data_IF_585319989198
#
_entry.id   IF_585319989198
#
_cell.length_a   1.000
_cell.length_b   1.000
_cell.length_c   1.000
_cell.angle_alpha   90.00
_cell.angle_beta   90.00
_cell.angle_gamma   90.00
#
_symmetry.space_group_name_H-M   'P 1'
#
loop_
_entity.id
_entity.type
_entity.pdbx_description
1 polymer ?
2 non-polymer ?
3 non-polymer ?
4 non-polymer ?
5 non-polymer ?
6 water ?
#
# COMPACT_ATOMS: atom_id res chain seq x y z
N UNK A 15 -24.31 25.96 -13.29
CA UNK A 15 -24.43 24.51 -13.31
C UNK A 15 -23.34 23.83 -14.17
N UNK A 16 -23.20 22.52 -13.97
CA UNK A 16 -22.25 21.72 -14.73
C UNK A 16 -23.01 20.44 -15.10
N UNK A 17 -23.48 20.39 -16.35
CA UNK A 17 -24.21 19.23 -16.87
C UNK A 17 -23.35 18.44 -17.86
N UNK A 18 -22.03 18.49 -17.72
CA UNK A 18 -21.16 17.76 -18.64
C UNK A 18 -21.31 16.26 -18.45
N UNK A 19 -21.02 15.76 -17.26
CA UNK A 19 -21.01 14.31 -17.04
C UNK A 19 -22.41 13.72 -17.09
N UNK A 20 -23.44 14.51 -16.79
CA UNK A 20 -24.82 14.07 -16.91
C UNK A 20 -25.20 13.67 -18.33
N UNK A 21 -24.42 14.05 -19.34
CA UNK A 21 -24.81 13.87 -20.74
C UNK A 21 -24.28 12.59 -21.38
N UNK A 22 -23.14 12.06 -20.94
CA UNK A 22 -22.55 10.91 -21.63
C UNK A 22 -23.44 9.69 -21.50
N UNK A 23 -23.58 8.95 -22.61
CA UNK A 23 -24.46 7.78 -22.65
C UNK A 23 -23.72 6.48 -22.89
N UNK A 24 -22.45 6.51 -23.28
CA UNK A 24 -21.63 5.31 -23.42
C UNK A 24 -20.33 5.52 -22.69
N UNK A 25 -19.88 4.49 -22.04
CA UNK A 25 -18.69 4.55 -21.22
C UNK A 25 -18.85 3.50 -20.14
N UNK A 26 -17.72 3.02 -19.65
CA UNK A 26 -17.72 2.07 -18.55
C UNK A 26 -16.62 2.51 -17.60
N UNK A 27 -16.85 2.28 -16.31
CA UNK A 27 -16.00 2.86 -15.27
C UNK A 27 -15.69 1.76 -14.26
N UNK A 28 -14.43 1.65 -13.87
CA UNK A 28 -14.01 0.61 -12.93
C UNK A 28 -13.21 1.23 -11.81
N UNK A 29 -13.33 0.63 -10.63
CA UNK A 29 -12.45 0.95 -9.51
C UNK A 29 -11.15 0.18 -9.70
N UNK A 30 -10.03 0.85 -9.44
CA UNK A 30 -8.71 0.20 -9.40
C UNK A 30 -8.19 0.39 -7.98
N UNK A 31 -7.84 -0.70 -7.31
CA UNK A 31 -7.33 -0.65 -5.94
C UNK A 31 -5.90 -1.13 -5.96
N UNK A 32 -4.94 -0.26 -5.63
CA UNK A 32 -3.53 -0.63 -5.62
C UNK A 32 -3.07 -0.76 -4.18
N UNK A 33 -2.27 -1.79 -3.88
CA UNK A 33 -1.60 -1.83 -2.58
C UNK A 33 -0.39 -0.90 -2.51
N UNK A 34 0.14 -0.47 -3.67
CA UNK A 34 1.45 0.18 -3.72
C UNK A 34 1.34 1.63 -4.18
N UNK A 35 1.94 2.52 -3.40
CA UNK A 35 2.03 3.90 -3.83
C UNK A 35 3.08 4.05 -4.92
N UNK A 36 4.14 3.24 -4.88
CA UNK A 36 5.12 3.25 -5.96
C UNK A 36 4.46 2.94 -7.30
N UNK A 37 3.56 1.97 -7.32
CA UNK A 37 2.98 1.57 -8.60
C UNK A 37 2.06 2.66 -9.17
N UNK A 38 1.37 3.39 -8.29
CA UNK A 38 0.64 4.58 -8.74
C UNK A 38 1.60 5.58 -9.39
N UNK A 39 2.71 5.89 -8.71
CA UNK A 39 3.69 6.83 -9.27
C UNK A 39 4.19 6.36 -10.63
N UNK A 40 4.49 5.07 -10.75
CA UNK A 40 4.99 4.52 -12.01
C UNK A 40 3.94 4.60 -13.10
N UNK A 41 2.68 4.35 -12.73
CA UNK A 41 1.58 4.43 -13.69
C UNK A 41 1.44 5.84 -14.25
N UNK A 42 1.50 6.84 -13.38
CA UNK A 42 1.42 8.22 -13.82
C UNK A 42 2.60 8.58 -14.70
N UNK A 43 3.78 8.07 -14.36
CA UNK A 43 4.98 8.43 -15.09
C UNK A 43 4.99 7.86 -16.50
N UNK A 44 4.56 6.60 -16.64
CA UNK A 44 4.72 5.90 -17.90
C UNK A 44 3.39 5.61 -18.60
N UNK A 45 2.26 6.04 -18.01
CA UNK A 45 0.94 5.81 -18.60
C UNK A 45 0.69 4.36 -18.97
N UNK A 46 0.93 3.46 -17.99
CA UNK A 46 0.66 2.04 -18.11
C UNK A 46 0.11 1.52 -16.78
N UNK A 47 -0.56 0.37 -16.86
CA UNK A 47 -1.13 -0.31 -15.69
C UNK A 47 -1.16 -1.82 -15.93
N UNK A 48 -1.35 -2.57 -14.84
CA UNK A 48 -1.56 -4.02 -14.93
C UNK A 48 -2.38 -4.45 -13.72
N UNK A 49 -3.35 -5.32 -13.95
CA UNK A 49 -4.16 -5.82 -12.84
C UNK A 49 -3.81 -7.30 -12.64
N UNK A 50 -4.59 -7.99 -11.81
CA UNK A 50 -4.50 -9.43 -11.73
C UNK A 50 -4.90 -10.05 -13.07
N UNK A 51 -4.73 -11.37 -13.18
CA UNK A 51 -5.19 -12.05 -14.37
C UNK A 51 -6.69 -11.84 -14.57
N UNK A 52 -7.46 -12.11 -13.53
CA UNK A 52 -8.92 -11.95 -13.61
C UNK A 52 -9.31 -10.49 -13.83
N UNK A 53 -8.61 -9.55 -13.17
CA UNK A 53 -8.90 -8.14 -13.41
C UNK A 53 -8.54 -7.69 -14.81
N UNK A 54 -7.37 -8.12 -15.31
CA UNK A 54 -7.00 -7.86 -16.70
C UNK A 54 -8.04 -8.37 -17.69
N UNK A 55 -8.55 -9.58 -17.47
CA UNK A 55 -9.57 -10.09 -18.39
C UNK A 55 -10.83 -9.21 -18.37
N UNK A 56 -11.24 -8.76 -17.19
CA UNK A 56 -12.44 -7.92 -17.09
C UNK A 56 -12.23 -6.61 -17.84
N UNK A 57 -11.11 -5.93 -17.57
CA UNK A 57 -10.86 -4.66 -18.23
C UNK A 57 -10.70 -4.83 -19.74
N UNK A 58 -10.02 -5.90 -20.17
CA UNK A 58 -9.78 -6.14 -21.59
C UNK A 58 -11.09 -6.37 -22.33
N UNK A 59 -12.01 -7.13 -21.73
CA UNK A 59 -13.31 -7.37 -22.35
C UNK A 59 -14.11 -6.08 -22.45
N UNK A 60 -14.07 -5.26 -21.38
CA UNK A 60 -14.79 -3.99 -21.44
C UNK A 60 -14.18 -3.06 -22.48
N UNK A 61 -12.85 -2.99 -22.55
CA UNK A 61 -12.19 -2.15 -23.56
C UNK A 61 -12.52 -2.61 -24.97
N UNK A 62 -12.43 -3.91 -25.22
CA UNK A 62 -12.56 -4.41 -26.58
C UNK A 62 -14.00 -4.28 -27.07
N UNK A 63 -14.98 -4.54 -26.19
CA UNK A 63 -16.38 -4.41 -26.58
C UNK A 63 -16.83 -2.96 -26.66
N UNK A 64 -16.09 -2.03 -26.04
CA UNK A 64 -16.37 -0.62 -26.22
C UNK A 64 -16.11 -0.18 -27.66
N UNK A 65 -15.17 -0.84 -28.34
CA UNK A 65 -14.82 -0.57 -29.73
C UNK A 65 -14.74 0.93 -30.04
N UNK A 66 -14.13 1.70 -29.14
CA UNK A 66 -13.91 3.11 -29.37
C UNK A 66 -15.11 4.02 -29.31
N UNK A 67 -16.30 3.50 -28.99
CA UNK A 67 -17.52 4.30 -28.94
C UNK A 67 -17.63 5.16 -27.68
N UNK A 68 -16.72 4.97 -26.72
CA UNK A 68 -16.79 5.68 -25.47
C UNK A 68 -15.61 5.28 -24.60
N UNK A 69 -15.37 6.01 -23.52
CA UNK A 69 -14.19 5.76 -22.70
C UNK A 69 -14.40 4.64 -21.68
N UNK A 70 -13.29 4.01 -21.29
CA UNK A 70 -13.22 3.17 -20.09
C UNK A 70 -12.46 3.97 -19.06
N UNK A 71 -13.14 4.45 -18.02
CA UNK A 71 -12.48 5.17 -16.95
C UNK A 71 -12.06 4.25 -15.82
N UNK A 72 -10.91 4.57 -15.23
CA UNK A 72 -10.31 3.89 -14.09
C UNK A 72 -10.24 4.87 -12.94
N UNK A 73 -10.89 4.55 -11.82
CA UNK A 73 -10.89 5.38 -10.62
C UNK A 73 -9.92 4.74 -9.64
N UNK A 74 -8.77 5.39 -9.40
CA UNK A 74 -7.67 4.79 -8.65
C UNK A 74 -7.74 5.14 -7.17
N UNK A 75 -7.45 4.14 -6.33
CA UNK A 75 -7.40 4.34 -4.89
C UNK A 75 -6.37 3.38 -4.32
N UNK A 76 -5.54 3.87 -3.41
CA UNK A 76 -4.61 2.98 -2.70
C UNK A 76 -5.32 2.35 -1.51
N UNK A 77 -5.27 1.02 -1.43
CA UNK A 77 -5.85 0.24 -0.34
C UNK A 77 -5.44 0.79 1.02
N UNK A 78 -6.42 1.18 1.83
CA UNK A 78 -6.14 1.69 3.16
C UNK A 78 -5.81 3.16 3.25
N UNK A 79 -5.74 3.88 2.12
CA UNK A 79 -5.33 5.28 2.17
C UNK A 79 -6.46 6.23 2.58
N UNK A 80 -7.71 5.79 2.52
CA UNK A 80 -8.83 6.68 2.82
C UNK A 80 -9.16 7.73 1.77
N UNK A 81 -8.58 7.65 0.57
CA UNK A 81 -8.92 8.59 -0.48
C UNK A 81 -8.67 7.95 -1.84
N UNK A 82 -9.36 8.47 -2.85
CA UNK A 82 -9.02 8.20 -4.23
C UNK A 82 -7.88 9.13 -4.64
N UNK A 83 -7.00 8.65 -5.53
CA UNK A 83 -5.87 9.46 -5.94
C UNK A 83 -5.95 9.96 -7.36
N UNK A 84 -6.93 9.54 -8.15
CA UNK A 84 -7.06 10.12 -9.47
C UNK A 84 -7.86 9.25 -10.43
N UNK A 85 -7.82 9.68 -11.69
CA UNK A 85 -8.63 9.11 -12.76
C UNK A 85 -7.78 8.91 -13.99
N UNK A 86 -7.92 7.77 -14.63
CA UNK A 86 -7.24 7.49 -15.87
C UNK A 86 -8.22 6.86 -16.85
N UNK A 87 -7.93 7.00 -18.13
CA UNK A 87 -8.66 6.31 -19.17
C UNK A 87 -7.82 5.17 -19.72
N UNK A 88 -8.43 4.00 -19.88
CA UNK A 88 -7.80 2.89 -20.60
C UNK A 88 -7.50 3.30 -22.03
N UNK A 89 -6.30 2.97 -22.52
CA UNK A 89 -5.94 3.43 -23.87
C UNK A 89 -5.40 2.33 -24.76
N UNK A 90 -5.51 1.06 -24.37
CA UNK A 90 -5.14 -0.05 -25.22
C UNK A 90 -5.76 -1.31 -24.65
N UNK A 91 -5.82 -2.34 -25.47
CA UNK A 91 -6.11 -3.67 -24.96
C UNK A 91 -4.93 -4.16 -24.13
N UNK A 92 -5.13 -5.28 -23.46
CA UNK A 92 -4.10 -5.86 -22.60
C UNK A 92 -3.11 -6.68 -23.43
N UNK A 93 -1.84 -6.35 -23.29
CA UNK A 93 -0.74 -7.16 -23.82
C UNK A 93 -0.29 -8.11 -22.70
N UNK A 94 -0.52 -9.41 -22.87
CA UNK A 94 -0.27 -10.33 -21.77
C UNK A 94 1.16 -10.85 -21.69
N UNK A 95 2.02 -10.54 -22.67
CA UNK A 95 3.38 -11.09 -22.67
C UNK A 95 4.35 -9.92 -22.72
N UNK A 96 4.74 -9.43 -21.54
CA UNK A 96 5.61 -8.27 -21.43
C UNK A 96 6.63 -8.52 -20.33
N UNK A 97 7.59 -7.60 -20.21
CA UNK A 97 8.67 -7.74 -19.23
C UNK A 97 8.13 -7.90 -17.82
N UNK A 98 8.60 -8.93 -17.11
CA UNK A 98 8.18 -9.18 -15.74
C UNK A 98 8.93 -8.27 -14.76
N UNK A 99 8.38 -8.14 -13.55
CA UNK A 99 9.08 -7.46 -12.47
C UNK A 99 9.24 -5.96 -12.58
N UNK A 100 8.45 -5.27 -13.40
CA UNK A 100 8.65 -3.83 -13.53
C UNK A 100 7.96 -3.03 -12.43
N UNK A 101 7.05 -3.66 -11.69
CA UNK A 101 6.32 -3.02 -10.59
C UNK A 101 6.98 -3.35 -9.25
N UNK A 102 6.42 -2.78 -8.16
CA UNK A 102 7.04 -2.93 -6.84
C UNK A 102 7.10 -4.39 -6.40
N UNK A 103 6.08 -5.17 -6.73
CA UNK A 103 6.06 -6.60 -6.50
C UNK A 103 6.00 -7.34 -7.83
N UNK A 104 6.59 -8.53 -7.85
CA UNK A 104 6.63 -9.36 -9.05
C UNK A 104 5.44 -10.32 -9.10
N UNK A 105 4.23 -9.75 -9.11
CA UNK A 105 3.01 -10.55 -9.11
C UNK A 105 2.18 -10.38 -10.38
N UNK A 106 2.71 -9.72 -11.41
CA UNK A 106 1.88 -9.20 -12.49
C UNK A 106 2.35 -9.74 -13.83
N UNK A 107 1.39 -10.07 -14.70
CA UNK A 107 1.67 -10.55 -16.05
C UNK A 107 0.94 -9.66 -17.06
N UNK A 108 1.69 -8.85 -17.78
CA UNK A 108 1.11 -8.08 -18.87
C UNK A 108 1.11 -6.60 -18.56
N UNK A 109 0.48 -5.85 -19.48
CA UNK A 109 0.55 -4.39 -19.44
C UNK A 109 -0.54 -3.84 -20.36
N UNK A 110 -1.17 -2.75 -19.96
CA UNK A 110 -1.99 -2.01 -20.92
C UNK A 110 -1.73 -0.54 -20.72
N UNK A 111 -1.98 0.24 -21.78
CA UNK A 111 -1.77 1.67 -21.73
C UNK A 111 -2.95 2.37 -21.10
N UNK A 112 -2.65 3.43 -20.35
CA UNK A 112 -3.67 4.31 -19.81
C UNK A 112 -3.25 5.73 -20.16
N UNK A 113 -4.14 6.67 -19.88
CA UNK A 113 -3.82 8.09 -19.92
C UNK A 113 -4.42 8.68 -18.66
N UNK A 114 -3.57 9.15 -17.74
CA UNK A 114 -4.09 9.77 -16.53
C UNK A 114 -4.73 11.10 -16.87
N UNK A 115 -5.94 11.30 -16.36
CA UNK A 115 -6.75 12.50 -16.62
C UNK A 115 -6.72 13.44 -15.44
N UNK A 116 -6.76 12.88 -14.23
CA UNK A 116 -6.84 13.67 -13.02
C UNK A 116 -5.96 13.01 -11.98
N UNK A 117 -5.04 13.77 -11.39
CA UNK A 117 -4.24 13.31 -10.25
C UNK A 117 -4.55 14.26 -9.09
N UNK A 118 -5.36 13.77 -8.15
CA UNK A 118 -5.82 14.59 -7.02
C UNK A 118 -6.37 13.68 -5.94
N UNK A 119 -6.01 13.92 -4.68
CA UNK A 119 -6.56 13.14 -3.58
C UNK A 119 -7.96 13.63 -3.25
N UNK A 120 -8.92 12.71 -3.32
CA UNK A 120 -10.31 13.02 -3.00
C UNK A 120 -10.69 12.12 -1.83
N UNK A 121 -10.92 12.69 -0.65
CA UNK A 121 -11.20 11.87 0.53
C UNK A 121 -12.42 10.99 0.33
N UNK A 122 -12.40 9.82 0.96
CA UNK A 122 -13.55 8.91 0.85
C UNK A 122 -14.81 9.55 1.40
N UNK A 123 -14.68 10.48 2.35
CA UNK A 123 -15.83 11.17 2.91
C UNK A 123 -16.63 11.89 1.83
N UNK A 124 -15.97 12.38 0.77
CA UNK A 124 -16.69 13.03 -0.31
C UNK A 124 -17.46 12.04 -1.17
N UNK A 125 -17.12 10.75 -1.11
CA UNK A 125 -17.68 9.76 -2.01
C UNK A 125 -18.50 8.67 -1.34
N UNK A 126 -18.38 8.48 -0.02
CA UNK A 126 -18.96 7.32 0.63
C UNK A 126 -20.48 7.27 0.53
N UNK A 127 -21.14 8.37 0.20
CA UNK A 127 -22.59 8.31 0.11
C UNK A 127 -23.08 7.78 -1.23
N UNK A 128 -22.21 7.63 -2.23
CA UNK A 128 -22.61 6.97 -3.48
C UNK A 128 -22.48 5.46 -3.29
N UNK A 129 -23.57 4.74 -3.51
CA UNK A 129 -23.59 3.31 -3.28
C UNK A 129 -23.78 2.58 -4.60
N UNK A 130 -23.29 1.35 -4.68
CA UNK A 130 -23.30 0.58 -5.92
C UNK A 130 -24.38 -0.49 -5.83
N UNK A 131 -25.47 -0.30 -6.59
CA UNK A 131 -26.53 -1.29 -6.63
C UNK A 131 -26.06 -2.66 -7.12
N UNK A 132 -24.97 -2.72 -7.89
CA UNK A 132 -24.43 -4.00 -8.37
C UNK A 132 -23.44 -4.61 -7.40
N UNK A 133 -23.15 -3.97 -6.27
CA UNK A 133 -22.29 -4.52 -5.23
C UNK A 133 -22.98 -4.42 -3.89
N UNK A 134 -24.22 -4.92 -3.82
CA UNK A 134 -24.94 -5.06 -2.54
C UNK A 134 -25.20 -3.71 -1.89
N UNK A 135 -25.26 -2.64 -2.69
CA UNK A 135 -25.50 -1.29 -2.21
C UNK A 135 -24.40 -0.79 -1.28
N UNK A 136 -23.22 -1.41 -1.36
CA UNK A 136 -22.08 -0.96 -0.58
C UNK A 136 -21.59 0.39 -1.10
N UNK A 137 -21.05 1.24 -0.22
CA UNK A 137 -20.42 2.48 -0.68
C UNK A 137 -19.39 2.21 -1.76
N UNK A 138 -19.31 3.10 -2.75
CA UNK A 138 -18.30 2.96 -3.80
C UNK A 138 -16.90 2.96 -3.20
N UNK A 139 -16.74 3.58 -2.03
CA UNK A 139 -15.47 3.60 -1.31
C UNK A 139 -15.12 2.28 -0.63
N UNK A 140 -16.02 1.30 -0.64
CA UNK A 140 -15.73 -0.02 -0.08
C UNK A 140 -15.56 -1.07 -1.17
N UNK A 141 -15.18 -0.64 -2.37
CA UNK A 141 -15.03 -1.54 -3.50
C UNK A 141 -13.66 -2.24 -3.49
N UNK A 142 -13.59 -3.38 -4.18
CA UNK A 142 -12.39 -4.15 -4.45
C UNK A 142 -11.88 -3.83 -5.86
N UNK A 143 -10.67 -4.32 -6.16
CA UNK A 143 -10.06 -4.08 -7.47
C UNK A 143 -10.94 -4.56 -8.63
N UNK A 144 -11.09 -3.69 -9.63
CA UNK A 144 -11.88 -3.85 -10.87
C UNK A 144 -13.37 -4.09 -10.62
N UNK A 145 -13.88 -3.67 -9.46
CA UNK A 145 -15.31 -3.45 -9.29
C UNK A 145 -15.81 -2.49 -10.37
N UNK A 146 -16.82 -2.91 -11.13
CA UNK A 146 -17.40 -1.98 -12.11
C UNK A 146 -18.43 -1.07 -11.45
N UNK A 147 -18.50 0.18 -11.93
CA UNK A 147 -19.39 1.20 -11.39
C UNK A 147 -20.52 1.41 -12.40
N UNK A 148 -21.78 1.35 -12.00
CA UNK A 148 -22.85 1.65 -12.95
C UNK A 148 -22.70 3.06 -13.47
N UNK A 149 -23.04 3.26 -14.75
CA UNK A 149 -22.71 4.52 -15.39
C UNK A 149 -23.35 5.71 -14.66
N UNK A 150 -24.60 5.59 -14.21
CA UNK A 150 -25.23 6.71 -13.51
C UNK A 150 -24.49 7.07 -12.22
N UNK A 151 -24.04 6.07 -11.45
CA UNK A 151 -23.25 6.35 -10.26
C UNK A 151 -21.85 6.87 -10.63
N UNK A 152 -21.28 6.37 -11.72
CA UNK A 152 -19.99 6.86 -12.18
C UNK A 152 -20.04 8.34 -12.52
N UNK A 153 -21.11 8.78 -13.19
CA UNK A 153 -21.25 10.20 -13.50
C UNK A 153 -21.22 11.03 -12.21
N UNK A 154 -21.87 10.52 -11.16
CA UNK A 154 -21.90 11.23 -9.89
C UNK A 154 -20.52 11.28 -9.24
N UNK A 155 -19.77 10.17 -9.32
CA UNK A 155 -18.41 10.13 -8.75
C UNK A 155 -17.49 11.06 -9.53
N UNK A 156 -17.53 10.98 -10.86
CA UNK A 156 -16.70 11.85 -11.68
C UNK A 156 -16.96 13.33 -11.36
N UNK A 157 -18.22 13.69 -11.14
CA UNK A 157 -18.48 15.11 -10.87
C UNK A 157 -17.93 15.54 -9.52
N UNK A 158 -18.03 14.68 -8.51
CA UNK A 158 -17.46 15.01 -7.20
C UNK A 158 -15.94 15.12 -7.28
N UNK A 159 -15.29 14.18 -7.98
CA UNK A 159 -13.84 14.25 -8.11
C UNK A 159 -13.42 15.53 -8.83
N UNK A 160 -14.14 15.88 -9.90
CA UNK A 160 -13.77 17.06 -10.68
C UNK A 160 -13.98 18.34 -9.88
N UNK A 161 -14.95 18.34 -8.96
CA UNK A 161 -15.34 19.54 -8.22
C UNK A 161 -14.65 19.69 -6.88
N UNK A 162 -13.86 18.70 -6.45
CA UNK A 162 -13.23 18.77 -5.15
C UNK A 162 -12.02 19.71 -5.20
N UNK A 163 -11.82 20.49 -4.13
CA UNK A 163 -10.69 21.42 -4.07
C UNK A 163 -9.79 21.19 -2.85
N UNK B 15 18.70 -21.29 13.96
CA UNK B 15 17.34 -21.08 14.47
C UNK B 15 17.41 -20.52 15.88
N UNK B 16 17.72 -21.38 16.86
CA UNK B 16 17.99 -20.90 18.21
C UNK B 16 19.35 -20.22 18.34
N UNK B 17 20.09 -20.05 17.25
CA UNK B 17 21.34 -19.28 17.26
C UNK B 17 21.08 -17.78 17.30
N UNK B 18 19.84 -17.35 17.14
CA UNK B 18 19.52 -15.94 17.01
C UNK B 18 18.59 -15.51 18.15
N UNK B 19 18.81 -14.30 18.66
CA UNK B 19 17.91 -13.65 19.62
C UNK B 19 17.64 -14.55 20.82
N UNK B 20 18.66 -15.28 21.25
CA UNK B 20 18.59 -15.95 22.54
C UNK B 20 18.58 -14.94 23.68
N UNK B 21 19.48 -13.95 23.62
CA UNK B 21 19.64 -12.96 24.69
C UNK B 21 18.94 -11.68 24.30
N UNK B 22 17.62 -11.65 24.51
CA UNK B 22 16.81 -10.43 24.38
C UNK B 22 15.94 -10.36 25.64
N UNK B 23 16.55 -9.90 26.74
CA UNK B 23 15.81 -9.82 27.99
C UNK B 23 14.80 -8.68 27.96
N UNK B 24 15.24 -7.48 27.63
CA UNK B 24 14.40 -6.30 27.61
C UNK B 24 14.04 -5.98 26.17
N UNK B 25 13.45 -4.82 25.95
CA UNK B 25 13.32 -4.36 24.59
C UNK B 25 11.94 -4.57 24.02
N UNK B 26 11.66 -3.85 22.94
CA UNK B 26 10.31 -3.73 22.41
C UNK B 26 10.39 -3.84 20.89
N UNK B 27 9.33 -4.41 20.31
CA UNK B 27 9.37 -4.80 18.90
C UNK B 27 8.09 -4.29 18.24
N UNK B 28 8.23 -3.66 17.07
CA UNK B 28 7.09 -3.07 16.39
C UNK B 28 7.05 -3.52 14.95
N UNK B 29 5.85 -3.59 14.41
CA UNK B 29 5.65 -3.86 12.99
C UNK B 29 5.75 -2.54 12.24
N UNK B 30 6.41 -2.54 11.09
CA UNK B 30 6.42 -1.40 10.18
C UNK B 30 5.75 -1.87 8.91
N UNK B 31 4.71 -1.15 8.47
CA UNK B 31 4.05 -1.47 7.21
C UNK B 31 4.22 -0.31 6.26
N UNK B 32 4.85 -0.56 5.11
CA UNK B 32 5.13 0.49 4.13
C UNK B 32 4.25 0.32 2.91
N UNK B 33 3.78 1.44 2.36
CA UNK B 33 3.14 1.45 1.05
C UNK B 33 4.14 1.58 -0.08
N UNK B 34 5.44 1.59 0.22
CA UNK B 34 6.45 1.92 -0.78
C UNK B 34 7.64 0.97 -0.63
N UNK B 35 7.83 0.11 -1.63
CA UNK B 35 9.05 -0.68 -1.77
C UNK B 35 10.27 0.22 -1.94
N UNK B 36 10.13 1.32 -2.70
CA UNK B 36 11.25 2.22 -2.91
C UNK B 36 11.74 2.81 -1.60
N UNK B 37 10.82 3.22 -0.72
CA UNK B 37 11.23 3.77 0.56
C UNK B 37 11.99 2.72 1.39
N UNK B 38 11.58 1.45 1.31
CA UNK B 38 12.35 0.40 1.98
C UNK B 38 13.78 0.36 1.45
N UNK B 39 13.93 0.39 0.12
CA UNK B 39 15.26 0.35 -0.46
C UNK B 39 16.10 1.52 0.02
N UNK B 40 15.49 2.70 0.11
CA UNK B 40 16.21 3.87 0.60
C UNK B 40 16.56 3.72 2.07
N UNK B 41 15.64 3.15 2.85
CA UNK B 41 15.92 2.86 4.26
C UNK B 41 17.11 1.94 4.42
N UNK B 42 17.19 0.91 3.58
CA UNK B 42 18.30 -0.03 3.67
C UNK B 42 19.60 0.66 3.28
N UNK B 43 19.55 1.52 2.27
CA UNK B 43 20.77 2.14 1.78
C UNK B 43 21.33 3.15 2.78
N UNK B 44 20.47 3.97 3.37
CA UNK B 44 20.92 5.06 4.24
C UNK B 44 20.63 4.83 5.71
N UNK B 45 20.08 3.67 6.08
CA UNK B 45 19.86 3.30 7.48
C UNK B 45 19.06 4.37 8.22
N UNK B 46 17.91 4.74 7.66
CA UNK B 46 17.01 5.72 8.26
C UNK B 46 15.57 5.30 7.97
N UNK B 47 14.65 5.83 8.78
CA UNK B 47 13.23 5.58 8.56
C UNK B 47 12.42 6.76 9.07
N UNK B 48 11.15 6.81 8.67
CA UNK B 48 10.20 7.78 9.19
C UNK B 48 8.80 7.15 9.13
N UNK B 49 8.04 7.33 10.21
CA UNK B 49 6.67 6.83 10.26
C UNK B 49 5.70 8.00 10.11
N UNK B 50 4.41 7.72 10.33
CA UNK B 50 3.41 8.77 10.42
C UNK B 50 3.66 9.61 11.68
N UNK B 51 2.88 10.66 11.85
CA UNK B 51 3.00 11.47 13.07
C UNK B 51 2.72 10.62 14.30
N UNK B 52 1.59 9.90 14.31
CA UNK B 52 1.24 9.03 15.43
C UNK B 52 2.26 7.91 15.60
N UNK B 53 2.70 7.31 14.49
CA UNK B 53 3.66 6.22 14.59
C UNK B 53 5.01 6.70 15.10
N UNK B 54 5.45 7.88 14.66
CA UNK B 54 6.70 8.44 15.14
C UNK B 54 6.62 8.70 16.64
N UNK B 55 5.47 9.19 17.11
CA UNK B 55 5.29 9.43 18.53
C UNK B 55 5.39 8.14 19.33
N UNK B 56 4.71 7.07 18.88
CA UNK B 56 4.80 5.79 19.58
C UNK B 56 6.22 5.25 19.61
N UNK B 57 6.91 5.27 18.46
CA UNK B 57 8.26 4.73 18.43
C UNK B 57 9.22 5.62 19.21
N UNK B 58 9.03 6.93 19.15
CA UNK B 58 9.85 7.85 19.93
C UNK B 58 9.72 7.56 21.42
N UNK B 59 8.48 7.45 21.91
CA UNK B 59 8.27 7.15 23.32
C UNK B 59 8.94 5.83 23.72
N UNK B 60 8.80 4.78 22.90
CA UNK B 60 9.39 3.49 23.25
C UNK B 60 10.91 3.56 23.31
N UNK B 61 11.53 4.13 22.26
CA UNK B 61 12.99 4.27 22.23
C UNK B 61 13.49 5.03 23.46
N UNK B 62 12.85 6.15 23.79
CA UNK B 62 13.31 6.98 24.89
C UNK B 62 13.07 6.28 26.24
N UNK B 63 11.91 5.65 26.41
CA UNK B 63 11.65 4.85 27.61
C UNK B 63 12.72 3.80 27.80
N UNK B 64 13.21 3.23 26.71
CA UNK B 64 14.19 2.17 26.79
C UNK B 64 15.51 2.69 27.36
N UNK B 65 15.85 3.94 27.04
CA UNK B 65 17.04 4.65 27.51
C UNK B 65 18.32 3.82 27.45
N UNK B 66 18.50 3.03 26.40
CA UNK B 66 19.70 2.22 26.23
C UNK B 66 19.68 0.87 26.91
N UNK B 67 18.69 0.58 27.76
CA UNK B 67 18.65 -0.67 28.50
C UNK B 67 18.32 -1.89 27.63
N UNK B 68 18.03 -1.71 26.35
CA UNK B 68 17.67 -2.82 25.49
C UNK B 68 17.30 -2.33 24.09
N UNK B 69 17.06 -3.24 23.17
CA UNK B 69 16.81 -2.85 21.77
C UNK B 69 15.35 -2.57 21.44
N UNK B 70 15.14 -1.65 20.50
CA UNK B 70 13.86 -1.51 19.80
C UNK B 70 14.03 -2.13 18.42
N UNK B 71 13.26 -3.17 18.12
CA UNK B 71 13.34 -3.82 16.82
C UNK B 71 12.11 -3.49 15.99
N UNK B 72 12.31 -3.49 14.68
CA UNK B 72 11.29 -3.13 13.69
C UNK B 72 11.20 -4.26 12.68
N UNK B 73 10.00 -4.81 12.50
CA UNK B 73 9.75 -5.90 11.58
C UNK B 73 9.05 -5.31 10.36
N UNK B 74 9.75 -5.25 9.22
CA UNK B 74 9.27 -4.49 8.07
C UNK B 74 8.47 -5.39 7.13
N UNK B 75 7.42 -4.82 6.55
CA UNK B 75 6.63 -5.56 5.57
C UNK B 75 5.95 -4.53 4.68
N UNK B 76 6.00 -4.74 3.37
CA UNK B 76 5.34 -3.85 2.41
C UNK B 76 3.88 -4.27 2.25
N UNK B 77 2.96 -3.31 2.40
CA UNK B 77 1.54 -3.58 2.29
C UNK B 77 1.22 -4.34 1.01
N UNK B 78 0.50 -5.45 1.15
CA UNK B 78 0.08 -6.22 -0.01
C UNK B 78 1.13 -7.15 -0.62
N UNK B 79 2.35 -7.20 -0.06
CA UNK B 79 3.41 -8.00 -0.68
C UNK B 79 3.30 -9.48 -0.36
N UNK B 80 2.59 -9.84 0.69
CA UNK B 80 2.51 -11.23 1.12
C UNK B 80 3.71 -11.73 1.87
N UNK B 81 4.64 -10.85 2.24
CA UNK B 81 5.81 -11.28 2.99
C UNK B 81 6.34 -10.13 3.83
N UNK B 82 7.13 -10.49 4.85
CA UNK B 82 7.98 -9.52 5.52
C UNK B 82 9.28 -9.40 4.74
N UNK B 83 9.92 -8.24 4.83
CA UNK B 83 11.13 -8.02 4.05
C UNK B 83 12.38 -7.80 4.88
N UNK B 84 12.27 -7.78 6.20
CA UNK B 84 13.48 -7.78 7.00
C UNK B 84 13.25 -7.17 8.37
N UNK B 85 14.38 -6.89 9.03
CA UNK B 85 14.39 -6.49 10.43
C UNK B 85 15.45 -5.41 10.59
N UNK B 86 15.14 -4.39 11.37
CA UNK B 86 16.10 -3.34 11.66
C UNK B 86 15.94 -2.94 13.13
N UNK B 87 17.02 -2.42 13.70
CA UNK B 87 16.97 -1.86 15.03
C UNK B 87 16.91 -0.34 14.96
N UNK B 88 16.06 0.23 15.78
CA UNK B 88 15.95 1.67 15.90
C UNK B 88 17.13 2.20 16.68
N UNK B 89 17.83 3.20 16.12
CA UNK B 89 19.13 3.61 16.65
C UNK B 89 19.17 5.08 17.05
N UNK B 90 18.04 5.77 17.08
CA UNK B 90 18.01 7.14 17.54
C UNK B 90 16.58 7.54 17.87
N UNK B 91 16.46 8.63 18.63
CA UNK B 91 15.16 9.25 18.82
C UNK B 91 14.69 9.87 17.51
N UNK B 92 13.44 10.28 17.47
CA UNK B 92 12.87 10.87 16.26
C UNK B 92 13.30 12.34 16.18
N UNK B 93 13.87 12.71 15.04
CA UNK B 93 14.19 14.10 14.74
C UNK B 93 13.04 14.65 13.88
N UNK B 94 12.28 15.61 14.41
CA UNK B 94 11.08 16.00 13.70
C UNK B 94 11.28 17.11 12.68
N UNK B 95 12.48 17.68 12.60
CA UNK B 95 12.75 18.84 11.74
C UNK B 95 13.89 18.48 10.81
N UNK B 96 13.55 17.93 9.65
CA UNK B 96 14.53 17.44 8.68
C UNK B 96 14.07 17.76 7.28
N UNK B 97 14.97 17.51 6.33
CA UNK B 97 14.71 17.83 4.93
C UNK B 97 13.43 17.15 4.44
N UNK B 98 12.55 17.95 3.84
CA UNK B 98 11.30 17.40 3.32
C UNK B 98 11.53 16.74 1.97
N UNK B 99 10.53 15.95 1.55
CA UNK B 99 10.50 15.40 0.21
C UNK B 99 11.58 14.42 -0.16
N UNK B 100 12.19 13.72 0.82
CA UNK B 100 13.25 12.77 0.49
C UNK B 100 12.73 11.36 0.20
N UNK B 101 11.46 11.09 0.46
CA UNK B 101 10.87 9.77 0.25
C UNK B 101 9.96 9.80 -0.97
N UNK B 102 9.34 8.66 -1.25
CA UNK B 102 8.52 8.55 -2.45
C UNK B 102 7.41 9.58 -2.46
N UNK B 103 6.84 9.85 -1.28
CA UNK B 103 5.78 10.84 -1.13
C UNK B 103 6.24 11.92 -0.15
N UNK B 104 5.64 13.11 -0.24
CA UNK B 104 6.09 14.23 0.58
C UNK B 104 5.42 14.31 1.95
N UNK B 105 4.51 13.42 2.28
CA UNK B 105 3.73 13.54 3.52
C UNK B 105 4.50 13.17 4.79
N UNK B 106 5.83 13.00 4.76
CA UNK B 106 6.60 12.54 5.91
C UNK B 106 7.37 13.67 6.56
N UNK B 107 7.30 13.74 7.89
CA UNK B 107 7.99 14.77 8.65
C UNK B 107 8.94 14.10 9.63
N UNK B 108 10.22 14.23 9.39
CA UNK B 108 11.19 13.79 10.36
C UNK B 108 11.88 12.51 9.93
N UNK B 109 12.73 12.01 10.84
CA UNK B 109 13.66 10.97 10.50
C UNK B 109 14.21 10.40 11.80
N UNK B 110 14.44 9.09 11.82
CA UNK B 110 15.25 8.49 12.87
C UNK B 110 16.17 7.45 12.24
N UNK B 111 17.30 7.22 12.90
CA UNK B 111 18.27 6.25 12.43
C UNK B 111 17.80 4.85 12.76
N UNK B 112 18.16 3.92 11.89
CA UNK B 112 17.93 2.51 12.11
C UNK B 112 19.20 1.78 11.69
N UNK B 113 19.30 0.52 12.07
CA UNK B 113 20.35 -0.34 11.56
C UNK B 113 19.72 -1.64 11.09
N UNK B 114 19.82 -1.92 9.79
CA UNK B 114 19.20 -3.12 9.25
C UNK B 114 20.03 -4.35 9.61
N UNK B 115 19.36 -5.36 10.15
CA UNK B 115 19.97 -6.61 10.57
C UNK B 115 19.74 -7.71 9.54
N UNK B 116 18.49 -7.90 9.14
CA UNK B 116 18.13 -8.86 8.09
C UNK B 116 17.43 -8.11 6.99
N UNK B 117 17.85 -8.36 5.75
CA UNK B 117 17.12 -8.00 4.54
C UNK B 117 16.84 -9.31 3.83
N UNK B 118 15.61 -9.80 3.94
CA UNK B 118 15.22 -11.03 3.27
C UNK B 118 13.70 -11.16 3.29
N UNK B 119 13.17 -11.75 2.23
CA UNK B 119 11.73 -11.92 2.10
C UNK B 119 11.33 -13.22 2.79
N UNK B 120 10.45 -13.10 3.77
CA UNK B 120 9.89 -14.24 4.48
C UNK B 120 8.40 -14.30 4.18
N UNK B 121 7.92 -15.34 3.50
CA UNK B 121 6.47 -15.43 3.20
C UNK B 121 5.64 -15.38 4.46
N UNK B 122 4.47 -14.73 4.36
CA UNK B 122 3.57 -14.66 5.50
C UNK B 122 3.14 -16.04 5.98
N UNK B 123 3.13 -17.02 5.08
CA UNK B 123 2.77 -18.39 5.48
C UNK B 123 3.63 -18.89 6.65
N UNK B 124 4.88 -18.44 6.71
CA UNK B 124 5.83 -18.82 7.75
C UNK B 124 5.54 -18.14 9.08
N UNK B 125 4.71 -17.09 9.10
CA UNK B 125 4.51 -16.29 10.30
C UNK B 125 3.06 -16.21 10.75
N UNK B 126 2.11 -16.59 9.89
CA UNK B 126 0.71 -16.25 10.15
C UNK B 126 0.15 -16.99 11.36
N UNK B 127 0.79 -18.06 11.80
CA UNK B 127 0.27 -18.79 12.95
C UNK B 127 0.64 -18.15 14.28
N UNK B 128 1.39 -17.04 14.25
CA UNK B 128 1.73 -16.30 15.45
C UNK B 128 0.70 -15.20 15.66
N UNK B 129 0.05 -15.21 16.80
CA UNK B 129 -1.06 -14.31 17.03
C UNK B 129 -0.71 -13.34 18.15
N UNK B 130 -1.28 -12.14 18.07
CA UNK B 130 -0.95 -11.08 19.00
C UNK B 130 -2.06 -10.96 20.04
N UNK B 131 -1.74 -11.30 21.29
CA UNK B 131 -2.74 -11.23 22.35
C UNK B 131 -3.14 -9.79 22.64
N UNK B 132 -2.30 -8.81 22.31
CA UNK B 132 -2.65 -7.41 22.48
C UNK B 132 -3.41 -6.83 21.27
N UNK B 133 -3.64 -7.63 20.23
CA UNK B 133 -4.40 -7.16 19.06
C UNK B 133 -5.49 -8.19 18.75
N UNK B 134 -6.35 -8.46 19.74
CA UNK B 134 -7.52 -9.34 19.56
C UNK B 134 -7.12 -10.71 19.03
N UNK B 135 -5.89 -11.12 19.30
CA UNK B 135 -5.36 -12.42 18.89
C UNK B 135 -5.31 -12.57 17.38
N UNK B 136 -5.26 -11.47 16.63
CA UNK B 136 -5.10 -11.54 15.19
C UNK B 136 -3.69 -12.00 14.82
N UNK B 137 -3.54 -12.68 13.68
CA UNK B 137 -2.20 -13.08 13.23
C UNK B 137 -1.29 -11.86 13.11
N UNK B 138 0.00 -12.07 13.40
CA UNK B 138 0.95 -10.95 13.34
C UNK B 138 1.04 -10.42 11.92
N UNK B 139 0.71 -11.26 10.94
CA UNK B 139 0.72 -10.87 9.54
C UNK B 139 -0.48 -9.99 9.15
N UNK B 140 -1.43 -9.76 10.06
CA UNK B 140 -2.55 -8.87 9.80
C UNK B 140 -2.43 -7.56 10.57
N UNK B 141 -1.21 -7.19 10.94
CA UNK B 141 -0.99 -6.00 11.75
C UNK B 141 -0.94 -4.76 10.87
N UNK B 142 -1.17 -3.62 11.53
CA UNK B 142 -1.01 -2.30 10.94
C UNK B 142 0.33 -1.68 11.36
N UNK B 143 0.66 -0.57 10.71
CA UNK B 143 1.92 0.12 10.97
C UNK B 143 2.06 0.48 12.45
N UNK B 144 3.24 0.20 13.01
CA UNK B 144 3.64 0.44 14.41
C UNK B 144 2.81 -0.34 15.42
N UNK B 145 2.11 -1.39 14.99
CA UNK B 145 1.57 -2.38 15.93
C UNK B 145 2.69 -2.95 16.79
N UNK B 146 2.55 -2.85 18.12
CA UNK B 146 3.57 -3.40 19.00
C UNK B 146 3.35 -4.90 19.17
N UNK B 147 4.44 -5.66 19.22
CA UNK B 147 4.38 -7.10 19.33
C UNK B 147 4.79 -7.50 20.74
N UNK B 148 4.03 -8.34 21.44
CA UNK B 148 4.52 -8.87 22.72
C UNK B 148 5.87 -9.56 22.54
N UNK B 149 6.73 -9.36 23.55
CA UNK B 149 8.13 -9.78 23.44
C UNK B 149 8.27 -11.26 23.09
N UNK B 150 7.44 -12.12 23.69
CA UNK B 150 7.62 -13.54 23.41
C UNK B 150 7.15 -13.89 22.00
N UNK B 151 6.11 -13.22 21.49
CA UNK B 151 5.75 -13.42 20.09
C UNK B 151 6.81 -12.83 19.16
N UNK B 152 7.37 -11.69 19.54
CA UNK B 152 8.42 -11.07 18.75
C UNK B 152 9.61 -11.99 18.60
N UNK B 153 10.02 -12.64 19.70
CA UNK B 153 11.15 -13.56 19.63
C UNK B 153 10.89 -14.65 18.60
N UNK B 154 9.67 -15.19 18.57
CA UNK B 154 9.34 -16.23 17.59
C UNK B 154 9.44 -15.69 16.17
N UNK B 155 8.93 -14.47 15.94
CA UNK B 155 9.00 -13.87 14.60
C UNK B 155 10.45 -13.63 14.20
N UNK B 156 11.21 -12.96 15.08
CA UNK B 156 12.62 -12.68 14.81
C UNK B 156 13.40 -13.95 14.47
N UNK B 157 13.14 -15.05 15.20
CA UNK B 157 13.91 -16.27 14.95
C UNK B 157 13.52 -16.92 13.63
N UNK B 158 12.23 -16.89 13.29
CA UNK B 158 11.81 -17.43 12.00
C UNK B 158 12.43 -16.63 10.87
N UNK B 159 12.42 -15.31 11.00
CA UNK B 159 12.98 -14.48 9.94
C UNK B 159 14.47 -14.75 9.79
N UNK B 160 15.19 -14.71 10.92
CA UNK B 160 16.63 -14.94 10.92
C UNK B 160 17.01 -16.27 10.26
N UNK B 161 16.22 -17.32 10.51
CA UNK B 161 16.63 -18.66 10.08
C UNK B 161 15.99 -19.10 8.78
N UNK B 162 15.07 -18.31 8.22
CA UNK B 162 14.39 -18.73 7.00
C UNK B 162 15.37 -18.85 5.85
N UNK B 163 15.21 -19.91 5.06
CA UNK B 163 15.93 -20.09 3.81
C UNK B 163 14.97 -20.66 2.78
N UNK B 164 14.98 -20.10 1.57
CA UNK B 164 14.18 -20.64 0.49
C UNK B 164 14.90 -21.80 -0.18
X LIG C 1 -9.65 2.57 1.47
X LIG C 1 -9.26 2.66 2.88
X LIG C 1 -9.23 1.26 0.95
X LIG C 1 -11.09 2.70 1.30
X LIG C 1 -9.02 3.67 0.74
X LIG D 1 12.24 4.45 -12.99
X LIG D 1 12.02 4.33 -11.55
X LIG D 1 13.68 4.32 -13.21
X LIG D 1 11.53 3.36 -13.68
X LIG D 1 11.76 5.72 -13.51
X LIG E 1 -24.88 1.21 -16.18
X LIG F 1 0.68 -2.92 -10.46
X LIG F 1 -3.51 -4.45 -6.60
X LIG F 1 -2.68 -4.24 -9.01
X LIG F 1 -0.36 -3.29 -9.41
X LIG F 1 -0.13 -3.08 -7.95
X LIG F 1 -1.22 -3.51 -7.01
X LIG F 1 0.99 -3.74 -11.71
X LIG F 1 0.40 -2.33 -11.84
X LIG F 1 -2.45 -4.05 -7.55
X LIG F 1 -1.59 -3.83 -9.93
X LIG F 1 -3.70 -4.70 -9.43
X LIG F 1 -1.10 -3.40 -5.83
X LIG G 1 0.41 -8.14 3.43
X LIG G 1 0.20 -8.89 4.70
X LIG G 1 1.83 -8.29 3.10
X LIG G 1 -0.38 -8.73 2.36
X LIG G 1 0.06 -6.72 3.68
X LIG H 1 19.61 7.98 -4.38
X LIG H 1 19.94 6.55 -4.28
X LIG H 1 19.61 8.54 -3.03
X LIG H 1 18.28 8.13 -4.97
X LIG H 1 20.60 8.68 -5.20
X LIG I 1 8.63 6.40 4.41
X LIG I 1 3.62 3.72 5.86
X LIG I 1 5.71 4.97 6.49
X LIG I 1 7.32 5.68 4.67
X LIG I 1 6.49 5.05 3.61
X LIG I 1 5.21 4.40 4.04
X LIG I 1 9.93 6.27 5.21
X LIG I 1 9.14 7.59 5.23
X LIG I 1 4.84 4.37 5.45
X LIG I 1 6.95 5.64 6.07
X LIG I 1 5.39 4.95 7.63
X LIG I 1 4.50 3.90 3.23
X LIG J 1 -0.72 11.30 11.36
X LIG J 1 -0.48 10.32 12.36
X LIG J 1 -1.29 10.56 10.11
X LIG J 1 -1.55 9.22 10.39
X LIG J 1 -0.27 10.78 8.92
X LIG J 1 0.87 11.47 9.41
#
# INVERSE_FOLDING_TARGET
MGSSYHHHHHHSSGENLYFQHMKHGRVFIIKSYSEDDIHRSIKYNIWCSTEHGNKRLDAAYRSMNGKGPVYLLFSVNGSGHFCGVAEMKSAVDYNTCAGVWSQDKWKGRFDVRWIFVKDVPNSQLRHIRLENNENKPVTNSRDTQEVPLEKAKQVLKIIASYKHTTS
MGSSYHHHHHHSSGENLYFQHMKHGRVFIIKSYSEDDIHRSIKYNIWCSTEHGNKRLDAAYRSMNGKGPVYLLFSVNGSGHFCGVAEMKSAVDYNTCAGVWSQDKWKGRFDVRWIFVKDVPNSQLRHIRLENNENKPVTNSRDTQEVPLEKAKQVLKIIASYKHTTS
SO4 S O1 O2 O3 O4
SO4 S O1 O2 O3 O4
CL CL
FIQ C10 C01 C03 C06 C07 C08 C11 C12 N02 N05 O04 O09
SO4 S O1 O2 O3 O4
SO4 S O1 O2 O3 O4
FIQ C10 C01 C03 C06 C07 C08 C11 C12 N02 N05 O04 O09
GOL C1 O1 C2 O2 C3 O3
#
